data_IF_681199863121
#
_entry.id   IF_681199863121
#
_cell.length_a   1.000
_cell.length_b   1.000
_cell.length_c   1.000
_cell.angle_alpha   90.00
_cell.angle_beta   90.00
_cell.angle_gamma   90.00
#
_symmetry.space_group_name_H-M   'P 1'
#
loop_
_entity.id
_entity.type
_entity.pdbx_description
1 polymer ?
#
# COMPACT_ATOMS: atom_id res chain seq x y z
N UNK A 1 10.15 -1.43 -4.91
CA UNK A 1 10.88 -0.72 -5.82
C UNK A 1 10.37 0.31 -5.76
N UNK A 2 11.53 1.44 -6.03
CA UNK A 2 11.10 2.60 -6.96
C UNK A 2 11.78 3.36 -8.40
N UNK A 3 11.50 3.46 -9.13
CA UNK A 3 12.01 3.61 -10.81
C UNK A 3 11.25 4.86 -10.79
N UNK A 4 12.60 5.28 -11.97
CA UNK A 4 12.22 7.04 -12.66
C UNK A 4 11.44 6.49 -14.33
N UNK A 5 10.32 6.67 -15.11
CA UNK A 5 10.09 6.69 -16.07
C UNK A 5 10.81 7.89 -16.77
N UNK A 6 11.02 7.90 -18.29
CA UNK A 6 11.25 9.08 -19.14
C UNK A 6 11.13 10.10 -19.18
N UNK A 7 9.40 10.24 -18.23
CA UNK A 7 9.12 11.62 -17.90
C UNK A 7 9.03 12.21 -16.71
N UNK A 8 10.10 11.88 -16.08
CA UNK A 8 10.62 12.22 -14.59
C UNK A 8 9.48 11.71 -13.54
N UNK A 9 8.55 11.19 -13.90
CA UNK A 9 7.60 10.48 -13.21
C UNK A 9 8.68 9.04 -12.14
N UNK A 10 8.27 9.19 -10.76
CA UNK A 10 8.39 7.83 -10.37
C UNK A 10 7.62 6.78 -9.98
N UNK A 11 7.84 5.74 -10.56
CA UNK A 11 6.77 4.33 -10.50
C UNK A 11 7.50 3.55 -9.33
N UNK A 12 6.33 3.45 -8.25
CA UNK A 12 6.65 2.94 -7.04
C UNK A 12 5.64 1.81 -7.10
N UNK A 13 6.86 0.13 -7.10
CA UNK A 13 6.06 -0.90 -7.32
C UNK A 13 6.19 -1.60 -5.45
N UNK A 14 4.84 -1.85 -4.77
CA UNK A 14 5.19 -2.56 -3.87
C UNK A 14 4.45 -3.77 -3.60
N UNK A 15 5.38 -5.00 -3.41
CA UNK A 15 5.29 -6.46 -3.28
C UNK A 15 5.01 -6.81 -2.24
N UNK A 16 4.39 -7.42 -1.18
CA UNK A 16 4.12 -7.73 -0.22
C UNK A 16 3.69 -9.61 -0.38
N UNK A 17 4.42 -10.45 0.26
CA UNK A 17 4.32 -11.68 1.01
C UNK A 17 4.01 -12.07 1.92
N UNK A 18 3.52 -13.00 2.31
CA UNK A 18 2.85 -13.45 3.60
C UNK A 18 1.65 -12.26 4.85
N UNK A 19 1.25 -11.66 4.02
CA UNK A 19 0.29 -10.60 4.82
C UNK A 19 -1.02 -11.46 5.47
N UNK A 20 -0.95 -10.86 6.69
CA UNK A 20 -2.21 -12.02 6.72
C UNK A 20 -3.52 -11.36 6.74
N UNK A 21 -4.96 -11.84 6.27
CA UNK A 21 -6.06 -11.64 6.10
C UNK A 21 -6.36 -10.11 6.42
N UNK A 22 -7.26 -9.50 5.88
CA UNK A 22 -7.23 -8.21 6.63
C UNK A 22 -8.54 -8.22 7.66
N UNK A 23 -9.43 -9.48 7.51
CA UNK A 23 -10.39 -9.75 7.78
C UNK A 23 -9.84 -10.57 9.61
N UNK A 24 -9.10 -11.20 9.33
CA UNK A 24 -8.58 -11.75 11.19
C UNK A 24 -7.85 -11.17 11.44
N UNK A 25 -7.19 -9.39 11.17
CA UNK A 25 -7.08 -8.68 12.11
C UNK A 25 -8.02 -8.32 13.14
N UNK A 26 -7.51 -7.57 14.36
CA UNK A 26 -8.08 -6.99 15.51
C UNK A 26 -7.43 -5.74 15.59
N UNK A 27 -8.79 -4.73 15.65
CA UNK A 27 -9.89 -4.78 14.94
C UNK A 27 -9.74 -5.73 13.49
N UNK A 28 -10.65 -6.28 12.94
CA UNK A 28 -10.77 -6.38 11.59
C UNK A 28 -11.27 -5.47 10.56
N UNK A 29 -10.56 -5.58 9.29
CA UNK A 29 -10.08 -4.80 8.30
C UNK A 29 -10.94 -5.27 6.87
N UNK A 30 -11.25 -4.57 5.74
CA UNK A 30 -11.91 -4.83 4.80
C UNK A 30 -10.20 -4.87 3.74
N UNK A 31 -9.56 -4.14 3.57
CA UNK A 31 -9.02 -4.14 2.53
C UNK A 31 -7.23 -3.74 3.42
N UNK A 32 -5.94 -3.74 2.06
CA UNK A 32 -4.86 -2.94 2.56
C UNK A 32 -4.73 -2.30 1.83
N UNK A 33 -4.53 -0.52 2.16
CA UNK A 33 -4.31 0.82 1.50
C UNK A 33 -2.80 1.01 1.83
N UNK A 34 -2.03 1.08 0.20
CA UNK A 34 -0.99 1.63 0.14
C UNK A 34 -0.81 3.02 0.44
N UNK A 35 -0.13 3.83 0.93
CA UNK A 35 0.52 4.83 1.78
C UNK A 35 2.02 5.25 1.25
N UNK A 36 1.70 6.95 0.34
CA UNK A 36 3.02 7.27 -0.03
C UNK A 36 3.55 8.52 1.04
N UNK A 37 4.47 8.62 1.69
CA UNK A 37 4.57 10.30 2.23
C UNK A 37 5.71 10.80 1.35
N UNK A 38 5.19 12.12 1.09
CA UNK A 38 5.96 12.92 0.05
C UNK A 38 6.80 13.86 0.82
N UNK A 39 7.75 14.63 -0.03
CA UNK A 39 8.76 15.32 1.13
C UNK A 39 7.96 16.48 1.10
N UNK A 40 7.07 16.98 0.64
CA UNK A 40 6.03 18.51 0.54
C UNK A 40 4.76 18.53 0.43
N UNK A 41 4.00 16.96 -0.09
CA UNK A 41 2.73 17.32 -0.16
C UNK A 41 1.62 16.17 0.94
N UNK A 42 3.02 16.11 2.20
CA UNK A 42 2.01 15.14 2.73
C UNK A 42 1.83 13.26 2.21
N UNK A 43 0.40 12.55 2.97
CA UNK A 43 0.91 11.80 2.94
C UNK A 43 -0.71 11.40 1.62
N UNK A 44 -0.49 10.50 0.68
CA UNK A 44 -1.27 10.32 -0.43
C UNK A 44 -1.45 8.56 -0.58
N UNK A 45 -2.34 8.43 -0.24
CA UNK A 45 -3.16 7.67 -1.07
C UNK A 45 -2.88 6.97 -2.34
N UNK A 46 -2.08 5.94 -2.46
CA UNK A 46 -1.19 5.63 -3.99
C UNK A 46 -2.46 4.13 -4.75
N UNK A 47 -3.38 3.69 -3.66
CA UNK A 47 -3.87 2.51 -4.02
C UNK A 47 -4.36 1.15 -2.71
N UNK A 48 -4.52 0.50 -3.38
CA UNK A 48 -4.44 -0.78 -2.64
C UNK A 48 -4.12 -2.35 -2.83
N UNK A 49 -3.75 -2.64 -1.99
CA UNK A 49 -3.26 -3.80 -2.51
C UNK A 49 -4.05 -5.14 -2.98
N UNK A 50 -3.43 -5.33 -4.31
CA UNK A 50 -4.71 -6.46 -5.21
C UNK A 50 -3.73 -7.92 -4.64
N UNK A 51 -4.68 -8.52 -4.31
CA UNK A 51 -4.45 -10.12 -3.85
C UNK A 51 -4.46 -10.73 -4.46
N UNK A 52 -3.23 -11.79 -4.98
CA UNK A 52 -2.83 -12.53 -6.20
C UNK A 52 -3.25 -13.77 -5.65
N UNK A 53 -3.27 -14.29 -4.71
CA UNK A 53 -3.93 -15.36 -4.40
C UNK A 53 -5.38 -15.97 -4.10
N UNK A 54 -5.83 -16.88 -4.62
CA UNK A 54 -7.04 -17.99 -4.97
C UNK A 54 -7.36 -18.22 -3.52
N UNK A 55 -8.93 -17.82 -3.56
CA UNK A 55 -9.53 -18.63 -2.05
C UNK A 55 -9.09 -19.31 -1.42
N UNK A 56 -7.97 -20.08 -1.00
CA UNK A 56 -7.61 -21.29 -0.73
C UNK A 56 -6.07 -20.82 -0.44
N UNK A 57 -5.15 -19.43 0.10
CA UNK A 57 -4.30 -19.27 0.68
C UNK A 57 -4.69 -18.66 1.89
N UNK A 58 -3.74 -19.65 2.96
CA UNK A 58 -3.64 -18.61 4.52
C UNK A 58 -3.17 -17.52 4.58
N UNK A 59 -2.42 -17.21 3.49
CA UNK A 59 -1.28 -16.01 3.28
C UNK A 59 -1.67 -15.00 2.57
N UNK A 60 -1.90 -13.79 1.85
CA UNK A 60 -1.91 -12.94 0.84
C UNK A 60 -0.64 -12.11 0.30
N UNK A 61 -0.94 -12.68 -1.31
CA UNK A 61 0.35 -11.86 -1.63
C UNK A 61 -0.36 -10.68 -2.40
N UNK A 62 0.26 -9.44 -2.25
CA UNK A 62 -0.65 -8.10 -2.43
C UNK A 62 0.78 -7.89 -3.48
N UNK A 63 0.07 -7.31 -4.33
CA UNK A 63 0.83 -6.59 -5.31
C UNK A 63 0.51 -4.61 -5.35
N UNK A 64 1.38 -4.12 -5.55
CA UNK A 64 0.50 -2.52 -6.42
C UNK A 64 2.30 -1.77 -7.59
N UNK A 65 1.32 -1.31 -8.22
CA UNK A 65 2.30 -0.50 -8.68
C UNK A 65 1.42 0.96 -9.02
N UNK A 66 2.22 2.03 -8.86
CA UNK A 66 1.50 3.49 -8.96
C UNK A 66 2.59 4.40 -10.18
N UNK A 67 2.59 5.17 -10.30
CA UNK A 67 2.97 6.06 -11.15
C UNK A 67 2.67 7.46 -10.62
N UNK A 68 3.59 8.19 -9.92
CA UNK A 68 3.42 9.19 -9.50
C UNK A 68 4.47 10.87 -9.79
N UNK A 69 4.49 12.09 -10.10
CA UNK A 69 4.95 12.67 -10.31
C UNK A 69 5.79 12.95 -8.64
N UNK A 70 5.40 13.25 -8.05
CA UNK A 70 5.74 13.36 -6.82
C UNK A 70 7.26 12.39 -6.12
N UNK A 71 7.66 12.89 -4.74
CA UNK A 71 9.37 12.44 -4.63
C UNK A 71 9.03 11.90 -3.44
N UNK A 72 8.61 9.76 -3.53
CA UNK A 72 8.21 9.28 -1.90
C UNK A 72 9.31 9.47 -1.19
N UNK A 73 9.18 9.52 -0.08
CA UNK A 73 10.16 9.50 1.23
C UNK A 73 9.95 8.48 2.35
N UNK A 74 8.63 7.97 2.29
CA UNK A 74 8.22 7.00 3.00
C UNK A 74 7.14 6.10 2.13
N UNK A 75 7.12 4.60 2.10
CA UNK A 75 5.99 4.38 1.65
C UNK A 75 5.15 3.27 2.98
N UNK A 76 4.36 3.06 3.19
CA UNK A 76 3.40 1.96 4.05
C UNK A 76 2.03 1.70 3.84
N UNK A 77 1.82 0.62 4.36
CA UNK A 77 0.97 -0.33 4.32
C UNK A 77 0.03 -0.10 5.64
N UNK A 78 -1.74 0.21 5.46
CA UNK A 78 -2.51 0.17 6.50
C UNK A 78 -3.57 -0.82 6.01
N UNK A 79 -4.25 -1.34 7.12
CA UNK A 79 -5.35 -2.02 7.15
C UNK A 79 -6.62 -0.99 7.31
N UNK A 80 -7.53 -1.53 6.52
CA UNK A 80 -8.49 -0.25 6.32
C UNK A 80 -9.91 -0.63 5.69
N UNK A 81 -10.69 -0.32 6.31
CA UNK A 81 -12.85 -0.39 5.74
C UNK A 81 -12.95 -0.25 4.59
N UNK A 82 -11.98 0.83 3.58
CA UNK A 82 -12.52 1.38 2.64
C UNK A 82 -11.16 1.63 2.19
N UNK A 83 -11.18 1.82 0.70
CA UNK A 83 -9.62 2.23 -0.07
C UNK A 83 -9.57 3.26 -0.63
N UNK A 84 -11.11 3.94 -0.39
CA UNK A 84 -10.59 4.98 -1.17
C UNK A 84 -10.80 6.31 -0.28
N UNK A 85 -10.46 5.89 1.36
CA UNK A 85 -10.43 6.70 2.07
C UNK A 85 -8.53 7.95 2.06
N UNK A 86 -9.07 9.01 2.31
CA UNK A 86 -8.15 10.08 2.27
C UNK A 86 -7.20 10.55 2.96
N UNK A 87 -7.22 9.77 4.54
CA UNK A 87 -6.65 9.80 5.38
C UNK A 87 -5.80 8.04 5.72
N UNK A 88 -4.82 7.89 6.18
CA UNK A 88 -4.50 6.40 6.79
C UNK A 88 -5.00 6.51 8.38
N UNK A 89 -5.90 5.20 8.46
CA UNK A 89 -5.97 5.12 10.19
C UNK A 89 -4.91 4.62 10.76
N UNK A 90 -4.90 4.11 11.97
CA UNK A 90 -4.11 3.69 13.15
C UNK A 90 -3.37 2.61 12.69
N UNK A 91 -4.07 1.39 12.01
CA UNK A 91 -3.20 0.42 11.46
C UNK A 91 -2.57 0.26 11.02
N UNK A 92 -0.80 0.43 10.93
CA UNK A 92 0.37 0.37 10.13
C UNK A 92 0.69 -1.13 10.40
N UNK A 93 0.93 -1.93 9.18
CA UNK A 93 0.86 -3.05 8.77
C UNK A 93 2.50 -3.30 8.24
N UNK A 94 2.94 -2.41 7.69
CA UNK A 94 4.19 -2.34 6.61
C UNK A 94 4.87 -1.33 6.84
N UNK A 95 6.30 -0.73 6.87
CA UNK A 95 6.51 0.20 6.47
C UNK A 95 8.06 0.69 6.28
N UNK A 96 8.21 0.72 5.43
CA UNK A 96 9.67 1.19 4.48
C UNK A 96 10.35 2.02 5.39
N UNK A 97 11.97 1.57 5.97
CA UNK A 97 12.85 2.81 6.19
C UNK A 97 13.07 3.64 5.90
#
# INVERSE_FOLDING_TARGET
KITRDENKNHVVEVKVIHLTDPSRLQPSKKTYVVWMQTENNGTKNIGQLQSKDGFFSSTLKGELTAVTPFNPQKIFVTAEDDAAIQFPGTQVVLTTP
#
